data_IF_437847072092
#
_entry.id   IF_437847072092
#
_cell.length_a   1.000
_cell.length_b   1.000
_cell.length_c   1.000
_cell.angle_alpha   90.00
_cell.angle_beta   90.00
_cell.angle_gamma   90.00
#
_symmetry.space_group_name_H-M   'P 1'
#
loop_
_entity.id
_entity.type
_entity.pdbx_description
1 polymer ?
#
# COMPACT_ATOMS: atom_id res chain seq x y z
N UNK A 1 -19.52 -29.30 -21.44
CA UNK A 1 -19.94 -28.32 -20.78
C UNK A 1 -18.84 -27.29 -19.59
N UNK A 2 -18.13 -26.33 -20.40
CA UNK A 2 -16.67 -25.80 -19.83
C UNK A 2 -17.89 -24.78 -18.91
N UNK A 3 -16.84 -24.83 -17.75
CA UNK A 3 -17.79 -24.12 -16.59
C UNK A 3 -17.34 -22.51 -17.08
N UNK A 4 -18.07 -21.38 -16.57
CA UNK A 4 -17.81 -20.28 -17.01
C UNK A 4 -17.33 -19.17 -15.81
N UNK A 5 -16.98 -19.84 -14.75
CA UNK A 5 -16.30 -19.57 -13.75
C UNK A 5 -14.69 -19.34 -13.29
N UNK A 6 -13.74 -19.14 -14.50
CA UNK A 6 -12.29 -19.29 -14.13
C UNK A 6 -11.80 -18.29 -14.66
N UNK A 7 -13.03 -17.49 -14.75
CA UNK A 7 -11.81 -15.87 -15.09
C UNK A 7 -11.12 -15.75 -14.20
N UNK A 8 -9.63 -15.58 -14.33
CA UNK A 8 -8.95 -14.89 -13.07
C UNK A 8 -9.45 -13.36 -13.10
N UNK A 9 -9.67 -12.90 -11.11
CA UNK A 9 -9.93 -11.78 -11.24
C UNK A 9 -8.67 -10.82 -11.17
N UNK A 10 -8.49 -10.10 -12.38
CA UNK A 10 -7.48 -9.54 -12.75
C UNK A 10 -7.27 -8.33 -11.45
N UNK A 11 -8.86 -7.53 -11.40
CA UNK A 11 -8.33 -7.06 -10.53
C UNK A 11 -8.07 -6.94 -9.31
N UNK A 12 -8.14 -8.20 -8.62
CA UNK A 12 -7.04 -8.82 -7.01
C UNK A 12 -6.20 -9.02 -7.72
N UNK A 13 -5.56 -9.91 -8.73
CA UNK A 13 -4.11 -9.97 -8.91
C UNK A 13 -3.44 -8.35 -9.08
N UNK A 14 -3.83 -7.54 -9.77
CA UNK A 14 -3.09 -6.35 -9.69
C UNK A 14 -2.97 -5.64 -8.09
N UNK A 15 -4.02 -5.75 -7.12
CA UNK A 15 -4.19 -5.30 -5.97
C UNK A 15 -3.17 -5.95 -5.12
N UNK A 16 -2.94 -7.45 -5.38
CA UNK A 16 -1.98 -7.77 -4.79
C UNK A 16 -0.49 -7.96 -4.91
N UNK A 17 -0.15 -7.41 -6.74
CA UNK A 17 1.00 -6.82 -6.30
C UNK A 17 0.95 -5.76 -6.06
N UNK A 18 0.28 -4.51 -6.53
CA UNK A 18 0.39 -3.02 -5.46
C UNK A 18 0.31 -3.07 -4.11
N UNK A 19 0.19 -4.22 -3.43
CA UNK A 19 -0.25 -4.59 -2.05
C UNK A 19 1.33 -4.96 -1.78
N UNK A 20 1.52 -5.34 -2.09
CA UNK A 20 3.19 -6.21 -2.20
C UNK A 20 4.61 -4.82 -2.38
N UNK A 21 4.33 -4.41 -3.52
CA UNK A 21 4.91 -3.05 -3.66
C UNK A 21 5.59 -2.11 -2.73
N UNK A 22 4.14 -2.08 -1.97
CA UNK A 22 3.78 -0.74 -1.57
C UNK A 22 4.28 -0.77 -0.09
N UNK A 23 4.07 -2.02 0.00
CA UNK A 23 4.05 -2.46 1.98
C UNK A 23 5.64 -2.88 1.20
N UNK A 24 6.40 -3.56 0.51
CA UNK A 24 8.12 -3.50 -0.05
C UNK A 24 8.30 -1.83 0.53
N UNK A 25 8.37 -0.86 -0.18
CA UNK A 25 8.43 0.41 0.01
C UNK A 25 8.17 0.93 1.18
N UNK A 26 7.20 0.97 1.73
CA UNK A 26 7.22 1.08 3.18
C UNK A 26 8.28 0.45 4.12
N UNK A 27 8.65 -1.29 4.07
CA UNK A 27 9.34 -1.86 4.78
C UNK A 27 10.47 -0.90 4.75
N UNK A 28 11.27 -0.97 3.41
CA UNK A 28 12.49 -0.11 3.25
C UNK A 28 12.83 1.17 3.86
N UNK A 29 11.74 2.02 3.76
CA UNK A 29 12.39 3.16 4.57
C UNK A 29 12.45 3.29 6.10
N UNK A 30 11.01 2.53 6.61
CA UNK A 30 11.31 2.13 7.73
C UNK A 30 12.39 1.57 8.27
N UNK A 31 13.04 0.71 7.65
CA UNK A 31 14.10 -0.02 7.86
C UNK A 31 15.81 0.82 7.86
N UNK A 32 15.40 1.51 6.99
CA UNK A 32 16.36 2.90 6.64
C UNK A 32 16.61 3.49 8.11
N UNK A 33 15.07 3.79 8.62
CA UNK A 33 15.29 4.35 10.41
C UNK A 33 16.05 3.89 10.92
N UNK A 34 15.38 2.43 11.38
CA UNK A 34 15.58 1.55 12.24
C UNK A 34 17.09 1.00 12.26
N UNK A 35 17.95 1.22 10.83
CA UNK A 35 19.49 0.40 10.91
C UNK A 35 20.44 1.70 11.00
N UNK A 36 19.87 2.35 12.35
CA UNK A 36 20.86 3.75 12.92
C UNK A 36 20.67 4.95 11.97
N UNK A 37 19.72 4.91 10.90
CA UNK A 37 19.47 6.10 10.01
C UNK A 37 18.30 7.16 10.62
N UNK A 38 17.77 6.75 11.79
CA UNK A 38 17.19 7.13 12.74
C UNK A 38 18.01 9.12 13.47
N UNK A 39 19.15 8.71 13.56
CA UNK A 39 20.12 10.21 13.89
C UNK A 39 20.30 10.94 12.69
N UNK A 40 20.08 10.45 11.60
CA UNK A 40 20.71 11.21 10.33
C UNK A 40 19.30 11.83 10.06
N UNK A 41 17.73 10.84 10.03
CA UNK A 41 16.95 11.54 10.17
C UNK A 41 16.13 13.00 10.79
N UNK A 42 16.92 12.76 12.10
CA UNK A 42 16.72 13.78 12.90
C UNK A 42 17.72 15.11 12.59
N UNK A 43 18.74 14.95 11.96
CA UNK A 43 19.55 15.88 11.66
C UNK A 43 19.04 16.40 10.09
N UNK A 44 17.86 15.93 9.79
CA UNK A 44 17.47 16.60 8.51
C UNK A 44 16.61 18.04 9.02
N UNK A 45 16.72 18.71 7.65
CA UNK A 45 15.40 19.66 7.96
C UNK A 45 14.30 19.19 8.27
N UNK A 46 13.37 20.03 9.13
CA UNK A 46 11.79 19.92 9.22
C UNK A 46 10.78 19.20 8.12
N UNK A 47 11.15 20.14 7.08
CA UNK A 47 10.38 20.20 5.95
C UNK A 47 10.69 18.65 5.38
N UNK A 48 11.81 18.17 5.10
CA UNK A 48 12.13 16.63 4.56
C UNK A 48 12.02 15.57 5.49
N UNK A 49 11.99 16.00 6.99
CA UNK A 49 11.33 14.74 7.63
C UNK A 49 9.58 14.65 7.33
N UNK A 50 9.03 15.77 7.95
CA UNK A 50 7.56 15.76 7.08
C UNK A 50 7.12 14.84 6.23
N UNK A 51 8.17 15.43 5.00
CA UNK A 51 8.15 14.93 3.61
C UNK A 51 8.45 13.38 3.75
N UNK A 52 9.46 12.69 4.17
CA UNK A 52 9.98 11.29 4.72
C UNK A 52 8.56 10.54 5.62
N UNK A 53 8.06 11.24 6.60
CA UNK A 53 7.13 10.52 7.02
C UNK A 53 5.69 10.72 5.91
N UNK A 54 6.03 11.18 5.52
CA UNK A 54 4.30 11.51 4.44
C UNK A 54 4.70 10.62 3.72
N UNK A 55 5.86 10.17 2.94
CA UNK A 55 5.74 9.30 1.97
C UNK A 55 5.74 7.56 2.53
N UNK A 56 6.25 7.55 3.59
CA UNK A 56 5.41 6.59 4.63
C UNK A 56 4.04 6.05 4.75
N UNK A 57 2.78 7.39 4.94
CA UNK A 57 2.03 6.95 5.30
C UNK A 57 1.43 7.40 4.06
N UNK A 58 2.01 7.62 2.50
CA UNK A 58 1.56 7.44 1.84
C UNK A 58 1.27 5.84 1.18
N UNK A 59 2.33 5.40 1.29
CA UNK A 59 2.47 3.80 1.05
C UNK A 59 1.52 2.79 2.56
N UNK A 60 1.42 3.86 3.64
CA UNK A 60 0.28 2.48 4.00
C UNK A 60 -0.78 2.97 3.74
N UNK A 61 -1.19 3.95 3.54
CA UNK A 61 -2.22 3.94 2.83
C UNK A 61 -2.65 3.79 1.56
N UNK A 62 -2.25 3.31 0.62
CA UNK A 62 -1.53 2.50 -0.65
C UNK A 62 -2.21 1.16 -0.56
N UNK A 63 -1.39 0.63 0.84
CA UNK A 63 -0.78 -0.94 0.80
C UNK A 63 -2.90 -1.29 1.32
N UNK A 64 -2.66 -0.08 2.22
CA UNK A 64 -4.50 -0.05 3.11
C UNK A 64 -5.62 -0.39 1.55
N UNK A 65 -5.62 -0.12 0.87
CA UNK A 65 -6.05 0.29 -0.31
C UNK A 65 -6.10 -1.22 -1.18
N UNK A 66 -5.14 -1.62 -1.32
CA UNK A 66 -5.05 -2.34 -2.21
C UNK A 66 -5.27 -3.33 -1.54
N UNK A 67 -5.25 -3.85 -0.34
CA UNK A 67 -5.79 -5.01 0.83
C UNK A 67 -7.34 -4.95 0.44
N UNK A 68 -7.74 -3.83 0.63
CA UNK A 68 -9.06 -3.76 0.41
C UNK A 68 -10.01 -4.39 -0.53
N UNK A 69 -9.29 -4.04 -1.94
CA UNK A 69 -9.31 -4.58 -2.85
C UNK A 69 -8.93 -5.81 -3.59
N UNK A 70 -8.24 -6.66 -2.82
CA UNK A 70 -7.33 -8.14 -2.63
C UNK A 70 -9.04 -8.97 -2.26
N UNK A 71 -9.35 -8.26 -1.03
CA UNK A 71 -10.15 -8.90 0.18
C UNK A 71 -11.60 -8.96 -0.35
N UNK A 72 -11.83 -8.70 -1.49
CA UNK A 72 -13.08 -8.05 -2.04
C UNK A 72 -13.68 -7.04 -1.64
N UNK A 73 -13.78 -6.39 -0.65
CA UNK A 73 -14.09 -5.34 0.01
C UNK A 73 -14.40 -4.35 -0.64
N UNK A 74 -13.52 -3.81 -1.27
CA UNK A 74 -14.05 -2.25 -2.38
C UNK A 74 -15.55 -2.52 -3.07
N UNK A 75 -16.21 -3.67 -3.56
CA UNK A 75 -17.04 -4.01 -3.90
C UNK A 75 -18.73 -3.79 -3.25
N UNK A 76 -18.38 -3.55 -1.83
CA UNK A 76 -19.78 -3.01 -1.29
C UNK A 76 -19.95 -1.58 -1.33
N UNK A 77 -18.93 -0.63 -0.94
CA UNK A 77 -19.47 0.81 -0.97
C UNK A 77 -19.63 1.33 -2.16
N UNK A 78 -20.11 0.96 -3.20
CA UNK A 78 -20.38 1.68 -4.56
C UNK A 78 -21.69 0.85 -5.00
N UNK A 79 -22.19 0.14 -4.43
CA UNK A 79 -23.25 -0.60 -4.46
C UNK A 79 -24.51 -0.02 -3.57
N UNK A 80 -24.23 1.45 -2.65
CA UNK A 80 -24.98 1.75 -2.12
C UNK A 80 -25.36 3.14 -2.33
N UNK A 81 -24.78 3.74 -3.79
CA UNK A 81 -25.21 4.79 -4.54
C UNK A 81 -25.69 4.74 -5.70
N UNK A 82 -26.75 3.88 -6.13
CA UNK A 82 -27.43 3.68 -7.25
C UNK A 82 -29.02 3.02 -6.91
#
# INVERSE_FOLDING_TARGET
MTDPSTSPDVGRFQAHADLFDRLSKLRTLLSMLHAGGFEHFRGLEEVRQAEYLWTCLDYAESAFKALTIWDGMATQEEAVSH
#
